data_IF_227855074072
#
_entry.id   IF_227855074072
#
_cell.length_a   1.000
_cell.length_b   1.000
_cell.length_c   1.000
_cell.angle_alpha   90.00
_cell.angle_beta   90.00
_cell.angle_gamma   90.00
#
_symmetry.space_group_name_H-M   'P 1'
#
loop_
_entity.id
_entity.type
_entity.pdbx_description
1 polymer ?
#
# COMPACT_ATOMS: atom_id res chain seq x y z
N UNK A 1 0.36 31.05 -12.22
CA UNK A 1 1.21 30.25 -11.33
C UNK A 1 2.85 30.66 -11.55
N UNK A 2 3.14 30.95 -10.59
CA UNK A 2 4.72 31.21 -10.88
C UNK A 2 5.11 30.12 -10.01
N UNK A 3 5.96 29.24 -11.02
CA UNK A 3 6.92 28.04 -10.65
C UNK A 3 8.34 28.95 -10.56
N UNK A 4 8.41 29.50 -9.50
CA UNK A 4 9.60 30.39 -9.23
C UNK A 4 10.67 29.45 -9.56
N UNK A 5 10.79 28.26 -10.20
CA UNK A 5 11.93 27.16 -10.48
C UNK A 5 11.71 26.72 -12.17
N UNK A 6 11.93 27.22 -12.99
CA UNK A 6 12.46 26.82 -13.95
C UNK A 6 12.58 24.64 -13.97
N UNK A 7 12.26 24.27 -14.87
CA UNK A 7 12.64 22.74 -15.43
C UNK A 7 13.71 22.55 -15.45
N UNK A 8 14.71 23.58 -15.70
CA UNK A 8 16.30 23.05 -15.98
C UNK A 8 17.18 23.12 -14.28
N UNK A 9 16.02 23.90 -13.79
CA UNK A 9 17.08 24.39 -12.52
C UNK A 9 16.35 23.35 -11.43
N UNK A 10 15.49 22.99 -11.44
CA UNK A 10 14.57 21.30 -10.86
C UNK A 10 15.79 20.08 -11.50
N UNK A 11 16.25 20.02 -12.63
CA UNK A 11 17.29 19.05 -13.13
C UNK A 11 18.61 19.32 -12.50
N UNK A 12 18.50 20.42 -12.51
CA UNK A 12 20.07 20.75 -11.87
C UNK A 12 20.07 20.76 -10.56
N UNK A 13 19.02 20.78 -9.75
CA UNK A 13 19.05 20.62 -7.67
C UNK A 13 19.19 22.07 -7.55
N UNK A 14 18.91 22.97 -8.26
CA UNK A 14 19.32 24.37 -7.68
C UNK A 14 17.98 24.63 -6.41
N UNK A 15 18.40 25.02 -5.61
CA UNK A 15 17.38 25.25 -4.38
C UNK A 15 17.69 26.99 -3.57
N UNK A 16 16.55 27.77 -4.10
CA UNK A 16 16.13 28.85 -3.78
C UNK A 16 16.48 29.35 -2.25
N UNK A 17 17.98 30.45 -2.34
CA UNK A 17 18.33 31.28 -1.11
C UNK A 17 17.15 31.88 -0.82
N UNK A 18 16.96 32.13 0.61
CA UNK A 18 16.42 33.04 1.15
C UNK A 18 17.06 34.63 2.01
N UNK A 19 16.50 35.27 1.44
CA UNK A 19 17.60 36.66 2.12
C UNK A 19 17.37 37.24 3.66
N UNK A 20 17.19 36.19 4.45
CA UNK A 20 16.80 35.96 5.90
C UNK A 20 18.32 36.39 6.86
N UNK A 21 18.21 37.33 7.77
CA UNK A 21 18.96 38.15 8.15
C UNK A 21 19.86 36.98 9.23
N UNK A 22 18.74 36.47 9.54
CA UNK A 22 19.07 35.24 10.91
C UNK A 22 19.49 33.95 10.70
N UNK A 23 20.70 33.63 10.91
CA UNK A 23 21.02 31.91 11.22
C UNK A 23 20.23 31.40 11.81
N UNK A 24 19.44 30.53 10.61
CA UNK A 24 18.01 29.90 11.47
C UNK A 24 16.68 30.20 10.48
N UNK A 25 16.48 31.11 10.25
CA UNK A 25 15.00 31.85 9.76
C UNK A 25 15.02 31.75 8.67
N UNK A 26 14.86 30.36 7.69
CA UNK A 26 14.60 30.22 6.44
C UNK A 26 13.18 30.54 6.03
N UNK A 27 12.81 31.72 5.18
CA UNK A 27 11.67 31.76 5.59
C UNK A 27 10.87 31.53 4.01
N UNK A 28 9.85 30.04 4.48
CA UNK A 28 8.70 29.50 3.26
C UNK A 28 8.25 30.59 3.06
N UNK A 29 7.83 30.98 1.62
CA UNK A 29 6.92 32.11 0.81
C UNK A 29 5.66 31.39 0.54
N UNK A 30 5.76 30.74 -0.41
CA UNK A 30 4.78 29.72 -0.95
C UNK A 30 5.42 27.95 -0.49
N UNK A 31 3.84 27.19 -0.87
CA UNK A 31 4.64 25.91 -1.27
C UNK A 31 4.59 25.43 -2.92
N UNK A 32 5.36 24.37 -3.53
CA UNK A 32 5.09 24.49 -4.70
C UNK A 32 4.04 23.98 -5.29
N UNK A 33 3.67 23.48 -6.33
CA UNK A 33 2.33 23.30 -6.90
C UNK A 33 2.27 21.97 -6.40
N UNK A 34 1.33 21.10 -5.78
CA UNK A 34 1.11 19.71 -5.12
C UNK A 34 2.00 19.80 -3.95
N UNK A 35 2.21 20.63 -3.62
CA UNK A 35 2.32 21.02 -1.90
C UNK A 35 1.77 22.27 -0.79
N UNK A 36 1.51 21.37 0.24
CA UNK A 36 0.72 22.38 1.28
C UNK A 36 1.33 22.62 2.27
N UNK A 37 1.27 24.31 2.79
CA UNK A 37 1.85 23.92 4.61
C UNK A 37 1.26 22.92 5.47
N UNK A 38 2.25 22.66 6.41
CA UNK A 38 1.56 21.78 7.90
C UNK A 38 0.94 22.70 8.15
N UNK A 39 0.09 22.24 8.77
CA UNK A 39 -0.96 23.13 9.63
C UNK A 39 -0.29 23.73 11.54
N UNK A 40 1.34 22.30 11.81
CA UNK A 40 1.86 22.19 12.97
C UNK A 40 3.39 23.27 12.88
N UNK A 41 3.51 23.25 11.50
CA UNK A 41 4.81 23.62 11.42
C UNK A 41 4.74 24.83 9.91
N UNK A 42 4.83 26.17 10.04
CA UNK A 42 5.08 27.25 8.81
C UNK A 42 6.30 26.75 8.42
N UNK A 43 7.11 26.39 8.46
CA UNK A 43 8.51 26.11 7.54
C UNK A 43 8.26 24.86 7.02
N UNK A 44 7.78 24.16 7.04
CA UNK A 44 7.07 22.63 6.42
C UNK A 44 6.32 22.96 5.27
N UNK A 45 6.78 22.05 3.92
CA UNK A 45 5.31 21.71 3.05
C UNK A 45 5.65 20.22 3.09
N UNK A 46 4.35 19.59 2.98
CA UNK A 46 3.48 18.52 2.87
C UNK A 46 3.24 18.05 1.48
N UNK A 47 3.65 17.24 1.08
CA UNK A 47 2.31 16.88 -0.37
C UNK A 47 1.48 16.40 -0.27
N UNK A 48 0.68 17.25 -1.13
CA UNK A 48 -0.75 17.13 -1.48
C UNK A 48 -0.79 15.53 -2.43
N UNK A 49 -2.13 14.70 -1.23
CA UNK A 49 -1.90 13.24 -2.13
C UNK A 49 -3.75 13.04 -2.23
N UNK A 50 -4.36 12.74 -3.82
CA UNK A 50 -5.55 12.17 -3.40
C UNK A 50 -5.35 10.90 -2.93
N UNK A 51 -6.33 10.63 -1.78
CA UNK A 51 -6.86 9.08 -1.37
C UNK A 51 -5.46 8.27 -1.24
N UNK A 52 -4.77 8.79 -0.28
CA UNK A 52 -3.56 8.10 0.45
C UNK A 52 -3.56 7.27 1.49
N UNK A 53 -4.38 6.33 1.22
CA UNK A 53 -4.98 5.69 2.74
C UNK A 53 -4.03 4.54 2.80
N UNK A 54 -3.70 4.03 3.94
CA UNK A 54 -3.16 3.07 4.31
C UNK A 54 -1.38 3.25 4.06
N UNK A 55 -1.06 4.75 3.35
CA UNK A 55 0.48 5.29 2.95
C UNK A 55 0.79 6.32 3.44
N UNK A 56 1.80 6.48 2.88
CA UNK A 56 2.79 7.90 3.39
C UNK A 56 2.68 8.69 2.10
N UNK A 57 1.99 10.25 1.87
CA UNK A 57 2.26 11.02 0.87
C UNK A 57 3.92 11.54 0.84
N UNK A 58 4.66 11.06 -0.09
CA UNK A 58 6.17 10.85 -0.49
C UNK A 58 6.31 11.77 -1.39
N UNK A 59 5.97 12.13 -2.43
CA UNK A 59 5.59 13.20 -3.47
C UNK A 59 4.10 13.72 -3.71
N UNK A 60 4.10 14.66 -4.51
CA UNK A 60 2.31 15.18 -5.10
C UNK A 60 1.87 14.35 -5.91
N UNK A 61 0.91 13.26 -5.26
CA UNK A 61 -0.01 12.72 -6.17
C UNK A 61 0.94 11.00 -6.09
N UNK A 62 1.87 10.94 -4.94
CA UNK A 62 2.64 9.57 -4.79
C UNK A 62 2.59 8.92 -3.39
N UNK A 63 1.57 7.98 -3.32
CA UNK A 63 1.47 7.69 -2.37
C UNK A 63 2.83 6.37 -2.04
N UNK A 64 2.92 6.26 -0.83
CA UNK A 64 4.16 5.41 -0.33
C UNK A 64 3.57 4.49 0.65
N UNK A 65 3.25 3.08 0.07
CA UNK A 65 2.47 2.49 1.39
C UNK A 65 3.02 2.10 2.47
N UNK A 66 2.81 1.80 3.20
CA UNK A 66 3.35 1.09 4.76
C UNK A 66 3.33 0.08 4.87
N UNK A 67 4.72 -0.70 5.28
CA UNK A 67 4.79 -1.62 5.89
C UNK A 67 3.30 -2.48 6.04
N UNK A 68 3.65 -3.85 5.21
CA UNK A 68 2.48 -4.71 5.08
C UNK A 68 1.25 -4.30 3.95
N UNK A 69 1.65 -3.36 2.76
CA UNK A 69 0.80 -2.65 2.31
C UNK A 69 1.54 -2.67 0.82
N UNK A 70 0.72 -3.16 -0.46
CA UNK A 70 1.10 -3.01 -1.20
C UNK A 70 0.48 -1.95 -2.62
N UNK A 71 1.12 -1.13 -3.44
CA UNK A 71 -0.41 -0.82 -4.62
C UNK A 71 -0.92 -1.98 -5.24
N UNK A 72 -2.35 -1.77 -5.05
CA UNK A 72 -3.42 -2.17 -5.98
C UNK A 72 -3.20 -1.47 -7.98
N UNK A 73 -3.82 -2.32 -8.99
CA UNK A 73 -4.23 -1.40 -10.19
C UNK A 73 -4.64 0.47 -10.11
N UNK A 74 -5.59 0.15 -9.20
CA UNK A 74 -6.08 1.41 -8.67
C UNK A 74 -5.04 2.41 -8.12
N UNK A 75 -3.77 2.34 -7.57
CA UNK A 75 -2.56 2.88 -7.24
C UNK A 75 -3.29 2.98 -5.27
N UNK A 76 -3.82 2.45 -4.91
CA UNK A 76 -4.64 2.48 -3.23
C UNK A 76 -3.71 0.90 -2.75
N UNK A 77 -3.14 1.62 -1.64
CA UNK A 77 -2.69 0.57 -0.52
C UNK A 77 -3.20 -0.36 0.00
N UNK A 78 -3.48 -1.22 -0.29
CA UNK A 78 -4.06 -2.60 0.06
C UNK A 78 -2.97 -3.66 0.86
N UNK A 79 -3.68 -4.37 1.95
CA UNK A 79 -2.81 -5.09 2.70
C UNK A 79 -1.94 -6.02 1.99
N UNK A 80 -0.85 -6.39 2.12
CA UNK A 80 0.11 -7.55 1.76
C UNK A 80 -0.42 -8.89 2.16
N UNK A 81 -1.30 -9.36 0.92
CA UNK A 81 -1.63 -10.75 1.34
C UNK A 81 -0.30 -11.81 1.11
N UNK A 82 -0.27 -13.12 1.59
CA UNK A 82 0.38 -14.01 0.84
C UNK A 82 0.07 -14.74 -0.37
N UNK A 83 0.52 -14.90 -1.21
CA UNK A 83 0.03 -15.82 -2.22
C UNK A 83 -1.21 -16.73 -2.07
N UNK A 84 -1.31 -17.42 -0.73
CA UNK A 84 -2.45 -18.17 -0.71
C UNK A 84 -3.49 -17.29 -0.39
N UNK A 85 -3.92 -16.60 -0.30
CA UNK A 85 -4.94 -15.97 -0.30
C UNK A 85 -5.94 -15.82 -1.14
N UNK A 86 -5.68 -16.71 -2.62
CA UNK A 86 -6.59 -17.25 -3.33
C UNK A 86 -7.59 -17.91 -2.98
N UNK A 87 -9.28 -17.80 -2.93
CA UNK A 87 -10.21 -18.10 -2.10
C UNK A 87 -10.59 -17.60 -0.71
N UNK A 88 -9.83 -16.30 -0.63
CA UNK A 88 -10.29 -15.32 0.68
C UNK A 88 -10.35 -13.84 0.43
N UNK A 89 -10.59 -13.23 1.28
CA UNK A 89 -10.51 -11.76 1.61
C UNK A 89 -9.17 -11.49 2.21
N UNK A 90 -8.01 -10.75 1.89
CA UNK A 90 -7.26 -10.05 2.42
C UNK A 90 -7.46 -9.47 3.85
N UNK A 91 -7.80 -9.37 4.61
CA UNK A 91 -7.62 -8.30 6.14
C UNK A 91 -6.46 -7.71 5.89
N UNK A 92 -6.75 -6.85 6.89
CA UNK A 92 -6.06 -5.46 7.27
C UNK A 92 -4.70 -6.11 8.09
N UNK A 93 -4.93 -7.22 8.80
CA UNK A 93 -4.12 -7.63 10.03
C UNK A 93 -3.22 -8.98 8.80
N UNK A 94 -3.42 -8.63 7.27
CA UNK A 94 -2.47 -9.89 6.48
C UNK A 94 -2.94 -10.45 6.80
N UNK A 95 -3.45 -11.22 7.53
CA UNK A 95 -4.76 -12.57 7.51
C UNK A 95 -5.59 -12.78 6.47
N UNK A 96 -5.89 -14.00 5.68
CA UNK A 96 -6.49 -14.37 5.19
C UNK A 96 -7.77 -14.82 5.93
N UNK A 97 -8.97 -14.37 5.40
CA UNK A 97 -10.39 -14.55 5.63
C UNK A 97 -10.72 -15.57 4.69
N UNK A 98 -11.54 -16.82 4.49
CA UNK A 98 -11.39 -17.75 3.77
C UNK A 98 -12.95 -17.50 3.17
N UNK A 99 -13.66 -17.89 2.10
CA UNK A 99 -14.79 -17.73 1.50
C UNK A 99 -15.27 -18.78 1.74
N UNK A 100 -16.65 -19.09 1.81
CA UNK A 100 -17.43 -20.52 2.07
C UNK A 100 -17.04 -21.39 1.66
N UNK A 101 -16.58 -22.73 1.95
CA UNK A 101 -15.98 -24.02 1.47
C UNK A 101 -14.59 -23.93 1.62
N UNK A 102 -13.71 -23.03 2.38
CA UNK A 102 -12.79 -23.37 2.21
C UNK A 102 -12.31 -22.62 3.58
N UNK A 103 -10.99 -23.57 4.01
CA UNK A 103 -10.25 -23.21 5.66
C UNK A 103 -9.18 -22.83 5.50
N UNK A 104 -8.57 -22.14 6.68
CA UNK A 104 -7.62 -21.49 6.76
C UNK A 104 -6.48 -22.70 7.06
N UNK A 105 -5.37 -22.45 6.06
CA UNK A 105 -4.13 -23.76 6.35
C UNK A 105 -3.70 -23.44 7.81
N UNK A 106 -3.02 -24.79 8.39
CA UNK A 106 -2.02 -24.60 9.48
C UNK A 106 -1.36 -23.68 9.97
N UNK A 107 -0.66 -23.52 8.82
CA UNK A 107 0.10 -21.61 8.95
C UNK A 107 -0.34 -20.77 8.81
N UNK A 108 -1.65 -20.69 8.27
CA UNK A 108 -2.54 -19.21 8.74
C UNK A 108 -2.56 -18.35 7.28
N UNK A 109 -2.10 -18.92 6.33
CA UNK A 109 -1.43 -18.04 5.48
C UNK A 109 -2.29 -18.13 3.77
N UNK A 110 -3.08 -19.62 3.41
CA UNK A 110 -3.65 -20.09 2.46
C UNK A 110 -4.79 -20.58 2.60
N UNK A 111 -5.63 -19.89 2.60
CA UNK A 111 -7.28 -20.58 2.22
C UNK A 111 -7.01 -22.14 1.32
N UNK A 112 -7.30 -23.28 2.00
CA UNK A 112 -7.54 -24.43 1.04
C UNK A 112 -8.91 -24.84 1.17
N UNK A 113 -9.23 -25.80 0.25
CA UNK A 113 -10.53 -26.97 0.40
C UNK A 113 -10.75 -27.25 1.72
N UNK A 114 -12.02 -27.01 2.26
CA UNK A 114 -13.02 -27.58 3.17
C UNK A 114 -13.82 -28.97 2.60
N UNK A 115 -13.33 -30.37 2.96
CA UNK A 115 -14.05 -31.64 2.52
C UNK A 115 -14.68 -32.03 3.86
N UNK A 116 -15.77 -31.24 4.15
CA UNK A 116 -16.33 -32.60 5.02
C UNK A 116 -16.60 -33.65 5.31
N UNK A 117 -15.87 -34.68 6.38
CA UNK A 117 -15.90 -36.36 6.33
C UNK A 117 -14.30 -36.68 5.77
N UNK A 118 -13.57 -35.38 5.39
CA UNK A 118 -12.24 -36.38 3.91
C UNK A 118 -12.58 -37.25 2.96
N UNK A 119 -11.31 -36.91 2.04
CA UNK A 119 -11.35 -37.53 0.57
C UNK A 119 -11.27 -38.87 0.76
N UNK A 120 -10.80 -39.96 1.79
CA UNK A 120 -10.63 -41.45 1.89
C UNK A 120 -9.38 -41.10 1.63
N UNK A 121 -9.13 -42.95 1.58
CA UNK A 121 -7.37 -43.01 1.41
C UNK A 121 -7.01 -42.83 -0.04
N UNK A 122 -6.10 -41.70 -0.08
CA UNK A 122 -5.23 -42.03 -1.90
C UNK A 122 -6.37 -40.51 -2.39
N UNK A 123 -7.34 -39.93 -1.52
CA UNK A 123 -7.96 -38.43 -2.72
C UNK A 123 -7.58 -37.47 -1.57
N UNK A 124 -7.15 -36.56 -2.55
CA UNK A 124 -6.57 -35.15 -2.53
C UNK A 124 -8.48 -34.24 -2.40
N UNK A 125 -8.30 -33.34 -1.43
CA UNK A 125 -9.19 -31.94 -1.65
C UNK A 125 -9.02 -31.28 -2.50
N UNK A 126 -9.66 -31.20 -3.83
CA UNK A 126 -9.27 -30.50 -4.80
C UNK A 126 -10.19 -28.89 -4.79
N UNK A 127 -11.02 -28.99 -3.99
CA UNK A 127 -12.14 -28.02 -4.07
C UNK A 127 -13.42 -28.24 -2.87
N UNK A 128 -13.39 -27.22 -2.61
CA UNK A 128 -14.96 -27.45 -1.06
C UNK A 128 -15.65 -28.61 -2.30
N UNK A 129 -16.03 -29.27 -0.99
CA UNK A 129 -16.31 -30.75 -1.39
C UNK A 129 -16.30 -31.39 -2.19
N UNK A 130 -14.88 -31.19 -2.69
CA UNK A 130 -14.99 -32.00 -3.94
C UNK A 130 -13.38 -32.69 -3.98
N UNK A 131 -13.01 -34.17 -3.95
CA UNK A 131 -12.12 -35.09 -3.99
C UNK A 131 -11.69 -35.45 -4.98
N UNK A 132 -10.52 -35.47 -5.42
CA UNK A 132 -9.79 -36.45 -6.38
C UNK A 132 -8.98 -37.62 -6.35
N UNK A 133 -9.74 -38.48 -6.33
CA UNK A 133 -9.11 -40.04 -6.46
C UNK A 133 -8.05 -40.02 -6.91
N UNK A 134 -6.63 -40.76 -5.92
CA UNK A 134 -5.57 -41.11 -7.24
C UNK A 134 -6.19 -42.11 -8.53
N UNK A 135 -5.37 -42.70 -9.20
CA UNK A 135 -5.75 -43.97 -10.06
C UNK A 135 -5.02 -44.60 -9.25
N UNK A 136 -5.84 -46.52 -9.05
CA UNK A 136 -5.55 -47.72 -8.63
C UNK A 136 -4.98 -48.54 -9.35
#
# INVERSE_FOLDING_TARGET
TIDLLSPQDRAAGIRPHGNGSRPGYSKIEICCSGWTRKSKSRLECEPTCNNCKNGKCTAPNVCTCKSGYIKDNNRNCVPTCPIGCLNGLCTSKGVCSCYAGYQLSPNRKFCVPSCTGGCGVGGDCVGPQACNCKPG
#
